data_IF_381322043054
#
_entry.id   IF_381322043054
#
_cell.length_a   1.000
_cell.length_b   1.000
_cell.length_c   1.000
_cell.angle_alpha   90.00
_cell.angle_beta   90.00
_cell.angle_gamma   90.00
#
_symmetry.space_group_name_H-M   'P 1'
#
loop_
_entity.id
_entity.type
_entity.pdbx_description
1 polymer ?
#
# COMPACT_ATOMS: atom_id res chain seq x y z
N UNK A 1 -1.25 13.02 38.02
CA UNK A 1 -1.19 14.00 36.71
C UNK A 1 -2.50 13.87 35.60
N UNK A 2 -2.72 14.82 35.12
CA UNK A 2 -3.57 15.37 34.30
C UNK A 2 -3.99 16.92 34.13
N UNK A 3 -4.71 17.33 32.84
CA UNK A 3 -5.01 18.86 32.81
C UNK A 3 -5.23 19.36 33.11
N UNK A 4 -6.42 18.69 33.83
CA UNK A 4 -7.22 19.73 35.21
C UNK A 4 -6.06 20.08 36.47
N UNK A 5 -5.20 18.99 36.59
CA UNK A 5 -4.10 19.58 37.83
C UNK A 5 -3.20 20.31 37.28
N UNK A 6 -2.74 19.76 36.20
CA UNK A 6 -1.43 20.27 35.72
C UNK A 6 -1.23 21.55 34.47
N UNK A 7 -2.49 21.73 34.01
CA UNK A 7 -2.50 22.69 32.79
C UNK A 7 -3.61 23.67 33.20
N UNK A 8 -4.28 23.66 34.40
CA UNK A 8 -5.45 24.58 34.87
C UNK A 8 -4.72 26.45 34.91
N UNK A 9 -4.27 26.87 34.27
CA UNK A 9 -3.32 27.84 33.84
C UNK A 9 -3.70 28.78 32.80
N UNK A 10 -3.04 29.75 32.75
CA UNK A 10 -3.69 30.67 30.91
C UNK A 10 -2.22 29.87 30.30
N UNK A 11 -0.69 29.82 30.59
CA UNK A 11 -0.15 29.05 29.69
C UNK A 11 -0.53 27.24 29.35
N UNK A 12 -1.07 26.84 30.80
CA UNK A 12 -1.37 25.20 30.07
C UNK A 12 -2.74 25.81 29.11
N UNK A 13 -3.65 26.29 29.51
CA UNK A 13 -4.28 26.92 28.10
C UNK A 13 -3.93 26.69 27.35
N UNK A 14 -2.65 27.81 26.82
CA UNK A 14 -2.15 27.89 25.50
C UNK A 14 -1.03 26.75 25.22
N UNK A 15 -0.60 25.84 25.83
CA UNK A 15 -0.21 24.25 25.56
C UNK A 15 -0.90 23.47 25.15
N UNK A 16 -2.28 23.33 25.58
CA UNK A 16 -3.24 22.97 25.37
C UNK A 16 -3.90 22.86 23.90
N UNK A 17 -3.86 24.17 23.81
CA UNK A 17 -4.11 24.73 21.69
C UNK A 17 -3.08 24.62 20.86
N UNK A 18 -2.29 24.35 21.33
CA UNK A 18 -0.41 24.48 20.34
C UNK A 18 -0.66 23.04 20.45
N UNK A 19 -1.21 21.98 21.51
CA UNK A 19 -1.04 20.35 21.30
C UNK A 19 -1.97 20.11 20.29
N UNK A 20 -2.95 20.51 20.39
CA UNK A 20 -4.45 20.33 19.44
C UNK A 20 -4.00 20.39 18.55
N UNK A 21 -3.25 21.71 17.76
CA UNK A 21 -2.86 22.15 16.02
C UNK A 21 -1.91 21.03 16.01
N UNK A 22 -0.87 20.58 16.74
CA UNK A 22 0.22 19.87 16.16
C UNK A 22 -0.66 18.62 16.07
N UNK A 23 -1.80 17.60 16.93
CA UNK A 23 -2.37 16.97 16.39
C UNK A 23 -2.76 16.41 15.43
N UNK A 24 -3.86 17.81 15.12
CA UNK A 24 -4.16 18.14 13.61
C UNK A 24 -3.06 18.08 12.90
N UNK A 25 -2.20 18.49 13.02
CA UNK A 25 -0.86 18.11 11.88
C UNK A 25 -0.32 17.11 11.43
N UNK A 26 -0.50 16.67 12.38
CA UNK A 26 0.19 14.85 12.44
C UNK A 26 -0.92 13.85 11.73
N UNK A 27 -1.68 13.77 12.07
CA UNK A 27 -3.56 13.23 11.57
C UNK A 27 -3.16 13.47 9.99
N UNK A 28 -3.56 15.28 9.66
CA UNK A 28 -3.30 15.65 8.59
C UNK A 28 -2.23 14.85 7.33
N UNK A 29 -1.06 14.86 7.85
CA UNK A 29 0.46 14.09 7.43
C UNK A 29 -0.20 12.42 7.38
N UNK A 30 -0.72 11.75 8.32
CA UNK A 30 -0.76 10.49 8.23
C UNK A 30 -2.20 10.08 7.36
N UNK A 31 -3.24 10.84 6.74
CA UNK A 31 -3.68 10.92 6.12
C UNK A 31 -3.07 11.22 4.74
N UNK A 32 -2.80 12.32 4.43
CA UNK A 32 -1.71 12.33 3.05
C UNK A 32 -0.87 11.11 3.22
N UNK A 33 -0.40 10.81 3.96
CA UNK A 33 0.33 9.07 3.81
C UNK A 33 -0.51 8.47 3.33
N UNK A 34 -1.44 8.04 4.03
CA UNK A 34 -2.23 6.91 3.39
C UNK A 34 -2.16 7.03 2.39
N UNK A 35 -3.34 8.15 1.91
CA UNK A 35 -3.77 8.09 0.94
C UNK A 35 -2.63 7.82 -0.69
N UNK A 36 -1.53 8.23 0.11
CA UNK A 36 -0.51 8.06 -1.06
C UNK A 36 -0.05 6.41 -1.16
N UNK A 37 0.14 5.64 -0.23
CA UNK A 37 0.48 4.38 0.41
C UNK A 37 -0.92 3.61 -0.90
N UNK A 38 -2.11 3.58 -0.42
CA UNK A 38 -2.96 3.34 -1.31
C UNK A 38 -2.46 3.43 -2.95
N UNK A 39 -2.96 4.69 -3.26
CA UNK A 39 -2.14 5.64 -4.57
C UNK A 39 -0.79 4.31 -5.66
N UNK A 40 0.24 3.78 -4.15
CA UNK A 40 1.18 3.43 -4.80
C UNK A 40 0.52 2.01 -4.98
N UNK A 41 0.13 1.02 -3.98
CA UNK A 41 -0.47 -0.37 -3.78
C UNK A 41 -1.16 -0.37 -5.48
N UNK A 42 -2.49 0.43 -5.46
CA UNK A 42 -2.62 0.53 -6.84
C UNK A 42 -2.28 0.63 -8.21
N UNK A 43 -1.33 1.14 -8.13
CA UNK A 43 0.10 1.38 -9.74
C UNK A 43 0.77 0.49 -9.70
N UNK A 44 1.06 -0.34 -8.49
CA UNK A 44 1.73 -1.46 -8.28
C UNK A 44 1.44 -2.63 -8.43
N UNK A 45 0.27 -2.98 -8.23
CA UNK A 45 -0.72 -3.59 -8.98
C UNK A 45 -1.61 -3.75 -10.42
N UNK A 46 -1.19 -2.60 -10.73
CA UNK A 46 -1.26 -2.17 -12.42
C UNK A 46 -0.07 -3.26 -12.95
N UNK A 47 0.97 -2.51 -12.37
CA UNK A 47 1.97 -2.72 -12.98
C UNK A 47 2.69 -4.24 -13.78
N UNK A 48 2.24 -5.34 -12.31
CA UNK A 48 2.58 -6.42 -11.98
C UNK A 48 1.67 -7.38 -12.81
N UNK A 49 -0.15 -6.52 -13.11
CA UNK A 49 -0.86 -7.47 -13.67
C UNK A 49 -0.47 -7.25 -15.26
N UNK A 50 -0.05 -6.36 -15.79
CA UNK A 50 0.78 -6.07 -17.08
C UNK A 50 1.38 -7.16 -17.49
N UNK A 51 2.91 -7.36 -16.48
CA UNK A 51 3.92 -8.14 -16.29
C UNK A 51 3.18 -9.82 -16.58
N UNK A 52 2.12 -10.08 -15.88
CA UNK A 52 1.92 -11.68 -15.99
C UNK A 52 0.87 -11.64 -17.56
N UNK A 53 0.57 -10.89 -17.84
CA UNK A 53 -0.38 -10.83 -19.36
C UNK A 53 1.02 -10.48 -20.60
N UNK A 54 1.75 -9.79 -19.98
CA UNK A 54 2.65 -9.85 -21.41
C UNK A 54 3.48 -10.59 -21.72
N UNK A 55 3.45 -12.18 -20.40
CA UNK A 55 4.29 -12.96 -20.46
C UNK A 55 3.55 -14.00 -20.91
N UNK A 56 2.89 -14.18 -21.01
CA UNK A 56 1.24 -14.71 -21.29
C UNK A 56 1.14 -15.12 -22.75
N UNK A 57 1.77 -14.61 -23.65
CA UNK A 57 1.50 -13.97 -24.56
C UNK A 57 2.97 -14.27 -25.70
N UNK A 58 3.92 -13.93 -24.86
CA UNK A 58 5.49 -14.86 -25.29
C UNK A 58 5.99 -16.39 -25.22
N UNK A 59 5.06 -16.95 -25.06
CA UNK A 59 6.11 -18.71 -25.49
C UNK A 59 5.66 -19.44 -26.71
N UNK A 60 6.68 -18.60 -27.34
CA UNK A 60 7.19 -19.55 -28.46
C UNK A 60 8.49 -19.97 -28.07
N UNK A 61 8.44 -20.61 -26.65
CA UNK A 61 9.69 -20.85 -25.96
C UNK A 61 10.27 -22.39 -26.84
N UNK A 62 10.95 -22.98 -27.55
CA UNK A 62 10.97 -23.84 -28.55
C UNK A 62 11.30 -24.97 -27.59
N UNK A 63 11.02 -25.13 -26.63
CA UNK A 63 10.55 -26.65 -25.45
C UNK A 63 9.06 -26.21 -25.28
N UNK A 64 8.89 -27.57 -26.36
CA UNK A 64 7.34 -27.96 -25.62
C UNK A 64 6.62 -27.93 -23.84
N UNK A 65 5.46 -27.37 -23.88
CA UNK A 65 4.42 -27.06 -22.99
C UNK A 65 4.64 -28.03 -21.62
N UNK A 66 5.58 -29.30 -21.88
CA UNK A 66 5.39 -30.49 -20.78
C UNK A 66 6.88 -30.20 -20.31
N UNK A 67 7.85 -29.37 -20.87
CA UNK A 67 8.90 -28.69 -20.13
C UNK A 67 8.67 -28.38 -18.67
N UNK A 68 9.88 -28.99 -17.70
CA UNK A 68 9.78 -28.54 -16.37
C UNK A 68 9.73 -26.94 -15.83
N UNK A 69 10.73 -26.28 -16.96
CA UNK A 69 11.10 -24.64 -17.07
C UNK A 69 9.70 -24.22 -17.55
N UNK A 70 9.00 -24.46 -18.46
CA UNK A 70 7.79 -23.67 -18.94
C UNK A 70 6.88 -24.04 -17.65
N UNK A 71 6.33 -25.08 -17.19
CA UNK A 71 6.07 -25.20 -16.09
C UNK A 71 6.06 -24.27 -14.94
N UNK A 72 7.24 -24.23 -14.33
CA UNK A 72 8.04 -23.37 -13.10
C UNK A 72 7.29 -22.46 -13.56
N UNK A 73 7.71 -21.56 -15.00
CA UNK A 73 7.43 -20.26 -15.23
C UNK A 73 5.95 -20.10 -15.51
N UNK A 74 5.27 -20.86 -15.73
CA UNK A 74 3.51 -20.69 -15.69
C UNK A 74 3.23 -20.52 -14.43
N UNK A 75 3.74 -21.01 -13.56
CA UNK A 75 3.36 -20.94 -11.98
C UNK A 75 4.13 -19.35 -11.54
N UNK A 76 5.24 -19.21 -11.94
CA UNK A 76 5.70 -17.73 -11.24
C UNK A 76 4.52 -16.48 -12.25
N UNK A 77 4.29 -16.72 -13.28
CA UNK A 77 3.54 -15.37 -13.91
C UNK A 77 1.93 -15.52 -12.69
N UNK A 78 1.80 -17.04 -12.70
CA UNK A 78 0.48 -17.08 -12.02
C UNK A 78 0.56 -16.53 -10.96
N UNK A 79 1.32 -16.61 -10.03
CA UNK A 79 1.70 -15.97 -8.63
C UNK A 79 1.96 -14.56 -8.82
N UNK A 80 2.82 -14.43 -9.53
CA UNK A 80 2.85 -12.31 -9.79
C UNK A 80 1.15 -11.84 -9.93
N UNK A 81 0.39 -12.49 -10.82
CA UNK A 81 -0.90 -11.67 -10.98
C UNK A 81 -1.61 -11.93 -9.91
N UNK A 82 -1.51 -13.46 -9.30
CA UNK A 82 -1.96 -12.79 -7.45
C UNK A 82 -1.53 -12.12 -6.48
N UNK A 83 -0.31 -11.81 -6.39
CA UNK A 83 0.43 -10.62 -5.78
C UNK A 83 -0.42 -9.55 -6.04
N UNK A 84 -0.41 -9.10 -7.44
CA UNK A 84 -1.37 -8.22 -8.21
C UNK A 84 -2.42 -7.57 -7.27
N UNK A 85 -3.28 -8.81 -7.41
CA UNK A 85 -4.57 -8.80 -6.52
C UNK A 85 -4.84 -8.87 -5.53
N UNK A 86 -3.75 -9.06 -4.18
CA UNK A 86 -3.33 -8.78 -3.00
C UNK A 86 -3.07 -7.48 -2.57
N UNK A 87 -2.19 -6.75 -3.94
CA UNK A 87 -1.82 -5.64 -3.25
C UNK A 87 -2.91 -4.87 -4.15
N UNK A 88 -4.02 -4.98 -4.62
CA UNK A 88 -4.89 -3.96 -5.28
C UNK A 88 -6.09 -4.20 -4.07
N UNK A 89 -6.68 -5.67 -3.42
CA UNK A 89 -7.22 -5.74 -2.12
C UNK A 89 -6.83 -4.80 -0.80
N UNK A 90 -5.34 -4.67 -0.68
CA UNK A 90 -4.29 -3.65 0.61
C UNK A 90 -4.97 -1.82 0.35
N UNK A 91 -5.10 -2.19 -0.96
CA UNK A 91 -5.52 -0.47 -1.00
C UNK A 91 -6.67 0.05 -1.33
N UNK A 92 -7.68 -1.03 -1.32
CA UNK A 92 -9.29 -1.00 -0.99
C UNK A 92 -9.66 -1.38 0.71
N UNK A 93 -8.67 -1.99 1.34
CA UNK A 93 -8.77 -2.55 2.83
C UNK A 93 -8.29 -1.31 3.68
N UNK A 94 -7.18 -0.15 2.99
CA UNK A 94 -6.62 1.19 3.57
C UNK A 94 -6.97 2.31 2.98
N UNK A 95 -8.32 2.61 2.09
CA UNK A 95 -8.63 3.42 1.58
C UNK A 95 -10.13 3.47 2.11
#
# INVERSE_FOLDING_TARGET
MGFSSELCSPQGHGAVQQMQEAELRLLEGMRKWMAQRVKSDREYAGLLHHMSLQDSGGQSWSSGPDSPVSQSWAEITSQTENLSRVLRQHAEDLN
#
